data_IF_721015067905
#
_entry.id   IF_721015067905
#
_cell.length_a   1.000
_cell.length_b   1.000
_cell.length_c   1.000
_cell.angle_alpha   90.00
_cell.angle_beta   90.00
_cell.angle_gamma   90.00
#
_symmetry.space_group_name_H-M   'P 1'
#
loop_
_entity.id
_entity.type
_entity.pdbx_description
1 polymer ?
#
# COMPACT_ATOMS: atom_id res chain seq x y z
N UNK A 1 77.05 9.06 1.82
CA UNK A 1 76.76 8.35 2.76
C UNK A 1 74.77 7.97 2.35
N UNK A 2 75.14 7.34 1.85
CA UNK A 2 73.90 5.81 2.10
C UNK A 2 72.84 5.97 3.05
N UNK A 3 71.36 5.48 2.48
CA UNK A 3 70.75 4.02 2.30
C UNK A 3 69.80 4.09 1.58
N UNK A 4 69.64 3.28 0.62
CA UNK A 4 68.67 2.19 0.30
C UNK A 4 67.28 2.03 0.37
N UNK A 5 67.02 1.94 -0.69
CA UNK A 5 65.99 1.04 -1.43
C UNK A 5 65.70 -0.19 -0.98
N UNK A 6 64.79 -0.57 -0.70
CA UNK A 6 64.05 -1.76 -0.64
C UNK A 6 62.77 -1.92 -0.90
N UNK A 7 62.18 -2.36 -2.87
CA UNK A 7 61.91 -3.65 -2.81
C UNK A 7 60.58 -3.82 -2.34
N UNK A 8 59.63 -4.12 -3.01
CA UNK A 8 59.28 -4.24 -4.08
C UNK A 8 57.77 -5.51 -4.31
N UNK A 9 56.56 -4.81 -4.88
CA UNK A 9 55.75 -5.36 -5.45
C UNK A 9 54.83 -6.75 -4.84
N UNK A 10 53.40 -7.17 -5.15
CA UNK A 10 52.81 -6.62 -5.87
C UNK A 10 51.40 -6.17 -6.04
N UNK A 11 50.85 -5.49 -7.33
CA UNK A 11 49.52 -5.31 -7.51
C UNK A 11 48.77 -6.53 -7.62
N UNK A 12 48.24 -6.95 -6.33
CA UNK A 12 47.16 -8.26 -6.49
C UNK A 12 45.64 -7.39 -7.03
N UNK A 13 45.14 -7.35 -8.32
CA UNK A 13 43.60 -7.72 -8.46
C UNK A 13 42.88 -7.07 -8.61
N UNK A 14 42.67 -5.82 -9.34
CA UNK A 14 41.52 -5.53 -10.45
C UNK A 14 40.38 -6.46 -9.56
N UNK A 15 39.69 -6.10 -9.34
CA UNK A 15 37.85 -6.56 -9.58
C UNK A 15 37.22 -5.51 -9.48
N UNK A 16 36.82 -4.96 -9.82
CA UNK A 16 35.81 -4.63 -10.60
C UNK A 16 34.54 -3.87 -10.17
N UNK A 17 34.35 -3.04 -10.49
CA UNK A 17 32.99 -2.11 -10.37
C UNK A 17 31.55 -3.36 -10.72
N UNK A 18 31.46 -3.78 -9.41
CA UNK A 18 29.69 -4.28 -9.50
C UNK A 18 29.30 -3.71 -7.73
N UNK A 19 28.58 -2.32 -7.95
CA UNK A 19 27.06 -2.29 -8.14
C UNK A 19 26.82 -2.78 -6.60
N UNK A 20 25.87 -2.66 -5.60
CA UNK A 20 24.77 -2.34 -4.99
C UNK A 20 25.05 -1.63 -3.52
N UNK A 21 24.95 -0.47 -4.30
CA UNK A 21 23.98 0.53 -2.53
C UNK A 21 23.02 -0.22 -2.79
N UNK A 22 22.30 0.01 -0.97
CA UNK A 22 21.25 -1.00 -0.73
C UNK A 22 19.88 -0.51 -1.75
N UNK A 23 19.26 -1.48 -2.35
CA UNK A 23 18.21 -0.63 -2.85
C UNK A 23 17.14 0.08 -1.97
N UNK A 24 17.08 1.25 -2.60
CA UNK A 24 16.12 2.52 -2.06
C UNK A 24 15.11 1.47 -2.56
N UNK A 25 14.23 1.02 -1.23
CA UNK A 25 13.16 0.77 -1.63
C UNK A 25 12.01 1.93 -1.92
N UNK A 26 12.27 2.61 -2.82
CA UNK A 26 11.14 3.22 -3.07
C UNK A 26 9.62 2.66 -3.90
N UNK A 27 8.93 2.60 -3.06
CA UNK A 27 7.41 1.86 -3.32
C UNK A 27 7.50 0.56 -2.57
N UNK A 28 7.08 1.14 -1.30
CA UNK A 28 5.74 0.34 -0.97
C UNK A 28 4.99 1.38 0.25
N UNK A 29 4.19 2.05 -0.46
CA UNK A 29 3.38 3.28 0.53
C UNK A 29 3.26 1.73 2.03
N UNK A 30 3.72 2.35 3.27
CA UNK A 30 3.31 1.46 4.25
C UNK A 30 1.81 1.03 4.27
N UNK A 31 1.83 0.13 4.55
CA UNK A 31 0.52 -0.65 4.30
C UNK A 31 -0.08 -0.40 5.73
N UNK A 32 -0.50 0.92 5.65
CA UNK A 32 -0.91 1.16 7.11
C UNK A 32 -2.13 -0.38 7.51
N UNK A 33 -1.67 -0.72 8.03
CA UNK A 33 -1.62 -1.92 8.43
C UNK A 33 -2.86 -2.10 9.93
N UNK A 34 -3.87 -1.19 9.62
CA UNK A 34 -5.02 -0.60 10.53
C UNK A 34 -5.27 -1.69 10.86
N UNK A 35 -5.46 -2.03 12.33
CA UNK A 35 -5.79 -3.41 12.91
C UNK A 35 -7.49 -4.04 12.35
N UNK A 36 -7.07 -4.84 11.78
CA UNK A 36 -8.62 -5.37 10.68
C UNK A 36 -9.34 -5.65 11.64
N UNK A 37 -10.30 -4.65 11.76
CA UNK A 37 -11.36 -4.14 12.87
C UNK A 37 -12.28 -5.16 12.71
N UNK A 38 -13.32 -6.04 13.55
CA UNK A 38 -13.85 -6.63 13.24
C UNK A 38 -14.83 -7.23 12.21
N UNK A 39 -14.75 -8.02 11.28
CA UNK A 39 -15.10 -8.15 9.77
C UNK A 39 -16.95 -8.09 9.99
N UNK A 40 -16.91 -6.52 9.90
CA UNK A 40 -18.44 -6.44 9.96
C UNK A 40 -18.92 -6.54 8.22
N UNK A 41 -19.75 -6.54 8.42
CA UNK A 41 -20.67 -6.94 6.79
C UNK A 41 -20.75 -5.91 6.07
N UNK A 42 -19.47 -5.27 5.89
CA UNK A 42 -19.40 -4.06 5.36
C UNK A 42 -19.28 -4.29 3.79
N UNK A 43 -20.29 -3.05 2.89
CA UNK A 43 -20.58 -3.35 1.90
C UNK A 43 -20.46 -1.60 1.13
N UNK A 44 -19.71 -1.52 0.28
CA UNK A 44 -19.26 -0.12 -0.70
C UNK A 44 -19.79 -0.06 -2.10
N UNK A 45 -21.10 0.95 -2.10
CA UNK A 45 -21.45 1.45 -3.64
C UNK A 45 -20.71 2.22 -4.33
N UNK A 46 -19.61 2.09 -5.16
CA UNK A 46 -18.40 2.86 -5.63
C UNK A 46 -19.01 3.67 -6.44
N UNK A 47 -18.33 4.84 -6.40
CA UNK A 47 -19.02 6.21 -7.62
C UNK A 47 -19.06 5.21 -8.89
N UNK A 48 -20.25 5.83 -9.86
CA UNK A 48 -20.32 5.51 -10.80
C UNK A 48 -21.02 3.76 -11.19
N UNK A 49 -21.58 3.25 -9.59
CA UNK A 49 -22.20 2.03 -9.76
C UNK A 49 -23.99 2.65 -9.34
N UNK A 50 -24.75 2.19 -10.47
CA UNK A 50 -25.98 1.89 -9.55
C UNK A 50 -26.35 0.76 -9.39
N UNK A 51 -27.00 0.75 -7.71
CA UNK A 51 -27.41 -0.96 -7.46
C UNK A 51 -29.10 -0.56 -6.99
N UNK A 52 -29.52 -1.97 -7.60
CA UNK A 52 -31.05 -1.91 -7.39
C UNK A 52 -31.50 -3.21 -6.59
N UNK A 53 -32.42 -3.08 -5.95
CA UNK A 53 -33.25 -4.71 -4.96
C UNK A 53 -33.15 -4.12 -3.50
N UNK A 54 -32.81 -5.14 -2.97
CA UNK A 54 -32.55 -5.13 -1.38
C UNK A 54 -31.36 -5.51 -0.88
N UNK A 55 -30.92 -5.03 0.82
CA UNK A 55 -29.76 -5.17 1.00
C UNK A 55 -30.40 -5.56 2.57
N UNK A 56 -30.63 -6.83 3.18
CA UNK A 56 -30.15 -7.46 4.88
C UNK A 56 -29.06 -7.35 5.14
N UNK A 57 -29.20 -7.91 6.35
CA UNK A 57 -28.23 -8.41 7.28
C UNK A 57 -26.73 -6.93 6.89
N UNK A 58 -26.90 -6.24 6.68
CA UNK A 58 -25.62 -5.07 6.50
C UNK A 58 -25.01 -4.77 7.59
N UNK A 59 -23.72 -4.60 8.18
CA UNK A 59 -23.51 -3.78 9.46
C UNK A 59 -23.11 -2.59 9.18
N UNK A 60 -22.02 -1.80 8.05
CA UNK A 60 -22.20 -0.83 7.47
C UNK A 60 -22.35 -0.56 6.02
N UNK A 61 -22.93 0.01 5.41
CA UNK A 61 -23.01 0.76 4.02
C UNK A 61 -23.14 1.72 3.68
N UNK A 62 -21.84 2.19 2.82
CA UNK A 62 -20.59 2.96 1.89
C UNK A 62 -21.59 3.15 0.75
N UNK A 63 -21.94 4.26 0.95
CA UNK A 63 -22.37 4.87 -0.53
C UNK A 63 -21.79 5.90 -1.03
N UNK A 64 -21.17 5.78 -2.45
CA UNK A 64 -20.92 6.83 -3.35
C UNK A 64 -20.93 7.20 -4.58
N UNK A 65 -22.17 6.11 -5.07
CA UNK A 65 -22.56 5.82 -5.94
C UNK A 65 -24.19 6.69 -5.93
N UNK A 66 -24.98 5.57 -6.93
CA UNK A 66 -26.76 5.77 -6.58
C UNK A 66 -26.98 4.33 -6.81
N UNK A 67 -28.41 4.38 -5.31
CA UNK A 67 -29.02 3.45 -5.31
C UNK A 67 -30.48 3.55 -4.62
N UNK A 68 -31.21 2.71 -5.81
CA UNK A 68 -32.45 2.03 -5.42
C UNK A 68 -33.30 0.79 -4.93
N UNK A 69 -32.66 0.93 -3.62
CA UNK A 69 -33.31 -0.29 -3.10
C UNK A 69 -34.02 -0.40 -1.26
N UNK A 70 -34.41 -0.97 -1.12
CA UNK A 70 -34.62 -1.26 0.45
C UNK A 70 -33.59 -1.59 0.85
N UNK A 71 -33.43 -1.21 2.04
CA UNK A 71 -31.97 -1.21 3.03
C UNK A 71 -32.34 -1.27 4.59
N UNK A 72 -31.84 -2.73 5.15
CA UNK A 72 -32.18 -2.94 6.54
C UNK A 72 -30.73 -3.04 6.95
N UNK A 73 -30.20 -2.10 7.65
CA UNK A 73 -28.50 -1.92 8.30
C UNK A 73 -28.87 -1.18 9.88
N UNK A 74 -27.96 -1.83 10.38
CA UNK A 74 -27.98 -1.33 11.84
C UNK A 74 -27.15 0.25 11.85
N UNK A 75 -26.45 1.01 10.85
CA UNK A 75 -26.01 2.49 10.46
C UNK A 75 -25.87 2.19 9.37
N UNK A 76 -26.15 3.66 8.63
CA UNK A 76 -26.08 3.94 7.30
C UNK A 76 -25.18 5.67 7.19
N UNK A 77 -23.49 4.75 6.49
CA UNK A 77 -22.83 6.35 6.17
C UNK A 77 -23.08 6.52 4.61
N UNK A 78 -23.73 7.66 4.63
CA UNK A 78 -23.60 8.18 2.82
C UNK A 78 -22.22 9.57 2.94
N UNK A 79 -21.27 8.89 2.02
CA UNK A 79 -20.01 10.22 1.83
C UNK A 79 -20.58 10.91 0.82
N UNK A 80 -20.76 12.11 0.96
CA UNK A 80 -20.66 13.21 0.07
C UNK A 80 -19.79 13.30 -0.36
N UNK A 81 -18.62 13.06 -1.73
CA UNK A 81 -17.18 13.23 -2.04
C UNK A 81 -16.60 14.68 -1.63
N UNK A 82 -15.96 14.01 -0.64
CA UNK A 82 -15.18 15.46 0.14
C UNK A 82 -14.14 15.62 -0.90
N UNK A 83 -14.00 16.61 -1.73
CA UNK A 83 -12.63 16.91 -2.46
C UNK A 83 -12.35 16.48 -4.11
#
# INVERSE_FOLDING_TARGET
MTNATERGVPALAARILRDSAPPVRRGRSEADSTPSQPQDRRMIVGREIRLKGEIADCDLLVVEGIIEALVVARALEVATGGG
#
